data_IF_190356908674
#
_entry.id   IF_190356908674
#
_cell.length_a   1.000
_cell.length_b   1.000
_cell.length_c   1.000
_cell.angle_alpha   90.00
_cell.angle_beta   90.00
_cell.angle_gamma   90.00
#
_symmetry.space_group_name_H-M   'P 1'
#
loop_
_entity.id
_entity.type
_entity.pdbx_description
1 polymer ?
#
# COMPACT_ATOMS: atom_id res chain seq x y z
N UNK A 1 -59.15 -34.51 30.79
CA UNK A 1 -60.36 -34.92 30.03
C UNK A 1 -61.12 -33.66 29.44
N UNK A 2 -61.78 -33.32 27.85
CA UNK A 2 -61.75 -34.81 27.11
C UNK A 2 -61.80 -34.02 25.49
N UNK A 3 -61.01 -34.40 24.98
CA UNK A 3 -61.16 -34.00 23.10
C UNK A 3 -62.28 -35.34 23.20
N UNK A 4 -63.35 -34.91 21.66
CA UNK A 4 -63.16 -34.74 20.57
C UNK A 4 -64.22 -33.97 19.87
N UNK A 5 -63.26 -33.61 18.41
CA UNK A 5 -63.90 -33.32 17.04
C UNK A 5 -65.67 -33.71 16.52
N UNK A 6 -65.84 -34.08 15.43
CA UNK A 6 -65.61 -33.15 14.07
C UNK A 6 -66.91 -32.56 13.24
N UNK A 7 -66.67 -32.54 11.80
CA UNK A 7 -67.27 -32.50 10.57
C UNK A 7 -68.07 -31.14 9.96
N UNK A 8 -68.22 -31.08 8.48
CA UNK A 8 -67.74 -31.73 7.49
C UNK A 8 -68.38 -30.47 6.61
N UNK A 9 -66.84 -30.56 5.71
CA UNK A 9 -66.73 -30.24 3.81
C UNK A 9 -68.27 -29.57 3.72
N UNK A 10 -67.69 -28.74 2.27
CA UNK A 10 -67.88 -28.59 0.82
C UNK A 10 -67.05 -28.13 -0.08
N UNK A 11 -66.62 -29.46 -1.21
CA UNK A 11 -65.82 -28.84 -2.09
C UNK A 11 -66.72 -27.88 -3.44
N UNK A 12 -66.05 -27.40 -4.54
CA UNK A 12 -66.42 -27.66 -5.90
C UNK A 12 -64.97 -26.77 -6.51
N UNK A 13 -64.15 -27.58 -7.54
CA UNK A 13 -63.94 -27.83 -8.48
C UNK A 13 -63.47 -26.60 -9.62
N UNK A 14 -62.76 -26.43 -10.10
CA UNK A 14 -61.63 -27.32 -11.20
C UNK A 14 -61.66 -26.63 -12.42
N UNK A 15 -60.28 -26.74 -12.70
CA UNK A 15 -59.69 -27.23 -14.18
C UNK A 15 -58.37 -26.64 -14.17
N UNK A 16 -57.05 -28.02 -14.02
CA UNK A 16 -56.25 -27.73 -15.01
C UNK A 16 -55.53 -27.53 -16.45
N UNK A 17 -54.57 -26.44 -16.51
CA UNK A 17 -53.87 -27.14 -17.73
C UNK A 17 -52.14 -26.55 -17.38
N UNK A 18 -51.64 -27.48 -17.72
CA UNK A 18 -50.00 -27.84 -17.10
C UNK A 18 -49.44 -27.57 -19.14
N UNK A 19 -48.08 -28.15 -18.54
CA UNK A 19 -47.18 -27.32 -19.41
C UNK A 19 -46.45 -26.55 -20.03
N UNK A 20 -45.75 -25.64 -20.29
CA UNK A 20 -43.89 -26.44 -20.64
C UNK A 20 -43.30 -26.08 -20.03
N UNK A 21 -41.81 -26.89 -19.74
CA UNK A 21 -40.35 -26.20 -19.09
C UNK A 21 -39.52 -25.69 -20.33
N UNK A 22 -39.16 -24.69 -20.04
CA UNK A 22 -37.73 -24.03 -20.81
C UNK A 22 -36.73 -24.62 -19.46
N UNK A 23 -35.64 -25.00 -19.61
CA UNK A 23 -34.60 -24.77 -19.06
C UNK A 23 -33.78 -23.56 -19.79
N UNK A 24 -33.04 -22.68 -19.20
CA UNK A 24 -31.73 -22.17 -19.69
C UNK A 24 -31.53 -21.83 -18.54
N UNK A 25 -30.16 -22.76 -18.27
CA UNK A 25 -28.87 -22.66 -17.66
C UNK A 25 -28.10 -20.98 -17.86
N UNK A 26 -28.47 -19.79 -16.98
CA UNK A 26 -27.61 -18.60 -16.93
C UNK A 26 -26.22 -19.20 -15.96
N UNK A 27 -25.24 -19.08 -16.75
CA UNK A 27 -23.97 -19.03 -15.79
C UNK A 27 -24.06 -17.72 -14.81
N UNK A 28 -23.41 -17.81 -13.62
CA UNK A 28 -23.20 -16.96 -13.02
C UNK A 28 -22.34 -16.08 -13.33
N UNK A 29 -21.78 -14.62 -13.70
CA UNK A 29 -21.05 -13.39 -14.33
C UNK A 29 -20.41 -13.08 -13.23
N UNK A 30 -18.70 -14.14 -12.99
CA UNK A 30 -17.82 -13.32 -12.12
C UNK A 30 -17.81 -11.97 -12.76
N UNK A 31 -17.55 -10.95 -11.59
CA UNK A 31 -17.43 -9.13 -11.91
C UNK A 31 -17.90 -8.55 -10.71
N UNK A 32 -18.58 -8.71 -9.34
CA UNK A 32 -18.92 -8.25 -8.68
C UNK A 32 -18.02 -7.60 -7.44
N UNK A 33 -17.13 -8.89 -7.30
CA UNK A 33 -16.66 -8.55 -5.95
C UNK A 33 -15.16 -8.69 -6.42
N UNK A 34 -14.45 -7.88 -7.34
CA UNK A 34 -13.03 -7.06 -6.98
C UNK A 34 -12.90 -5.84 -6.72
N UNK A 35 -14.56 -4.95 -7.20
CA UNK A 35 -14.53 -3.36 -7.24
C UNK A 35 -14.61 -2.94 -5.37
N UNK A 36 -14.84 -3.83 -4.53
CA UNK A 36 -15.06 -3.24 -3.07
C UNK A 36 -13.87 -3.11 -2.24
N UNK A 37 -12.63 -3.44 -2.82
CA UNK A 37 -11.40 -3.61 -2.20
C UNK A 37 -10.52 -2.53 -2.64
N UNK A 38 -10.76 -2.13 -4.03
CA UNK A 38 -9.76 -0.77 -4.46
C UNK A 38 -10.10 0.80 -3.91
N UNK A 39 -11.64 0.49 -3.17
CA UNK A 39 -11.94 2.22 -2.83
C UNK A 39 -11.26 2.01 -1.00
N UNK A 40 -11.10 0.19 -0.77
CA UNK A 40 -11.06 0.49 0.73
C UNK A 40 -9.24 0.91 0.78
N UNK A 41 -8.49 0.87 -0.02
CA UNK A 41 -6.94 0.98 0.06
C UNK A 41 -6.90 2.18 0.03
N UNK A 42 -7.77 3.50 -0.90
CA UNK A 42 -7.61 4.98 -1.33
C UNK A 42 -7.49 5.44 -0.40
N UNK A 43 -8.98 4.94 0.65
CA UNK A 43 -9.12 5.71 2.05
C UNK A 43 -8.35 5.31 3.09
N UNK A 44 -7.37 4.62 2.78
CA UNK A 44 -6.58 4.23 4.52
C UNK A 44 -5.60 4.67 4.77
N UNK A 45 -4.92 5.57 3.59
CA UNK A 45 -3.48 6.14 3.76
C UNK A 45 -3.58 7.50 4.07
N UNK A 46 -4.73 8.46 3.22
CA UNK A 46 -5.09 10.11 3.66
C UNK A 46 -6.27 9.79 4.33
N UNK A 47 -7.23 10.31 5.06
CA UNK A 47 -8.45 10.23 5.30
C UNK A 47 -8.96 11.41 4.60
N UNK A 48 -7.47 12.04 3.31
CA UNK A 48 -8.90 13.30 2.49
C UNK A 48 -9.47 12.10 1.40
N UNK A 49 -10.57 12.79 0.74
CA UNK A 49 -10.92 12.37 -0.40
C UNK A 49 -11.11 13.64 -1.40
N UNK A 50 -10.54 14.39 -1.48
CA UNK A 50 -10.21 15.42 -1.95
C UNK A 50 -9.04 16.03 -2.16
N UNK A 51 -7.92 16.79 -3.01
CA UNK A 51 -7.18 17.56 -3.22
C UNK A 51 -7.53 19.12 -1.82
N UNK A 52 -8.10 19.89 -1.56
CA UNK A 52 -8.43 20.39 -0.84
C UNK A 52 -8.04 20.19 0.75
N UNK A 53 -8.35 18.75 0.73
CA UNK A 53 -8.80 18.06 2.25
C UNK A 53 -7.08 18.17 2.55
N UNK A 54 -6.38 18.06 1.63
CA UNK A 54 -4.65 17.57 1.81
C UNK A 54 -4.32 19.44 2.48
N UNK A 55 -3.10 18.94 3.76
CA UNK A 55 -2.35 20.14 3.99
C UNK A 55 -1.10 20.94 2.96
N UNK A 56 -0.26 21.75 3.29
CA UNK A 56 0.50 22.37 2.53
C UNK A 56 1.27 21.29 2.45
N UNK A 57 2.04 21.22 1.66
CA UNK A 57 3.32 20.58 1.71
C UNK A 57 4.50 21.40 3.11
N UNK A 58 5.24 20.74 3.88
CA UNK A 58 5.81 21.49 5.22
C UNK A 58 6.70 22.41 4.02
N UNK A 59 7.85 21.79 3.48
CA UNK A 59 8.83 22.00 2.82
C UNK A 59 9.15 21.62 1.53
N UNK A 60 10.43 21.95 0.71
CA UNK A 60 10.56 22.04 -0.69
C UNK A 60 10.87 20.21 -0.52
N UNK A 61 11.57 20.16 0.12
CA UNK A 61 11.87 18.72 0.18
C UNK A 61 11.10 17.71 0.65
N UNK A 62 9.50 17.98 1.73
CA UNK A 62 8.50 16.98 1.38
C UNK A 62 7.52 16.40 0.05
N UNK A 63 7.89 15.06 0.04
CA UNK A 63 6.95 14.65 -0.96
C UNK A 63 5.34 14.89 -1.06
N UNK A 64 5.26 15.47 -2.28
CA UNK A 64 3.78 15.52 -2.32
C UNK A 64 2.83 14.62 -2.52
N UNK A 65 3.67 13.58 -3.61
CA UNK A 65 3.12 12.34 -4.20
C UNK A 65 3.66 10.99 -3.51
N UNK A 66 3.46 9.94 -3.55
CA UNK A 66 3.71 8.39 -3.25
C UNK A 66 3.12 8.07 -4.88
N UNK A 67 3.65 7.03 -5.28
CA UNK A 67 3.53 5.97 -6.79
C UNK A 67 4.00 4.91 -6.71
N UNK A 68 3.16 4.01 -6.43
CA UNK A 68 3.38 2.29 -6.56
C UNK A 68 2.96 1.99 -7.71
N UNK A 69 3.85 1.66 -8.41
CA UNK A 69 3.86 0.75 -9.74
C UNK A 69 3.24 -1.08 -9.40
N UNK A 70 2.10 -0.90 -9.54
CA UNK A 70 1.66 -2.51 -9.72
C UNK A 70 1.71 -3.12 -10.69
N UNK A 71 2.48 -4.58 -10.41
CA UNK A 71 2.20 -5.32 -11.78
C UNK A 71 0.46 -5.49 -12.44
N UNK A 72 -0.13 -5.75 -11.58
CA UNK A 72 -1.48 -6.26 -11.97
C UNK A 72 -2.48 -5.12 -12.13
N UNK A 73 -2.45 -4.05 -11.72
CA UNK A 73 -3.48 -3.06 -11.52
C UNK A 73 -2.16 -1.56 -12.10
N UNK A 74 -3.51 -0.82 -12.55
CA UNK A 74 -3.05 0.65 -12.49
C UNK A 74 -2.09 0.95 -11.37
N UNK A 75 -0.99 2.11 -12.01
CA UNK A 75 -0.06 2.89 -10.72
C UNK A 75 -1.17 3.04 -9.88
N UNK A 76 -0.95 3.11 -8.38
CA UNK A 76 -1.57 3.23 -7.26
C UNK A 76 -1.07 5.07 -7.39
N UNK A 77 -1.33 6.15 -6.79
CA UNK A 77 -1.03 7.36 -6.49
C UNK A 77 -1.59 7.67 -5.31
N UNK A 78 -0.54 8.28 -4.27
CA UNK A 78 -1.40 8.80 -3.04
C UNK A 78 -0.80 10.22 -2.81
N UNK A 79 -1.78 11.15 -2.63
CA UNK A 79 -1.84 12.43 -2.73
C UNK A 79 -0.97 12.28 -0.87
N UNK A 80 0.31 13.19 -1.08
CA UNK A 80 0.50 13.50 0.90
C UNK A 80 0.34 15.10 0.97
N UNK A 81 0.31 15.97 0.16
CA UNK A 81 0.28 17.14 0.06
C UNK A 81 0.43 17.95 -0.69
N UNK A 82 -0.16 19.36 -0.37
CA UNK A 82 -0.36 20.21 -1.75
C UNK A 82 0.76 20.69 -1.78
N UNK A 83 1.14 21.26 -2.78
CA UNK A 83 2.53 22.10 -3.45
C UNK A 83 2.52 23.55 -3.18
N UNK A 84 3.30 24.39 -2.51
CA UNK A 84 3.06 25.90 -2.87
C UNK A 84 1.88 26.61 -4.06
N UNK A 85 2.08 27.92 -4.00
CA UNK A 85 1.35 28.42 -5.34
C UNK A 85 0.48 27.57 -6.00
N UNK A 86 -0.18 26.89 -5.50
CA UNK A 86 -1.53 25.87 -6.16
C UNK A 86 -0.28 25.06 -7.55
N UNK A 87 0.58 25.00 -7.59
CA UNK A 87 1.41 23.73 -8.71
C UNK A 87 0.92 22.80 -8.73
N UNK A 88 0.53 21.54 -9.54
CA UNK A 88 0.29 20.66 -9.48
C UNK A 88 1.58 19.49 -9.63
N UNK A 89 1.39 18.47 -8.15
CA UNK A 89 2.56 18.21 -7.82
C UNK A 89 2.40 16.91 -8.92
N UNK A 90 3.56 16.44 -9.23
CA UNK A 90 3.91 15.68 -10.08
C UNK A 90 3.37 14.57 -9.55
N UNK A 91 2.45 13.31 -10.68
CA UNK A 91 1.95 12.23 -11.09
C UNK A 91 3.00 11.19 -11.61
N UNK A 92 2.35 10.10 -11.85
CA UNK A 92 3.07 8.82 -12.98
C UNK A 92 4.05 8.06 -11.90
N UNK A 93 4.72 7.36 -12.59
CA UNK A 93 5.94 6.50 -11.90
C UNK A 93 6.70 6.81 -13.48
N UNK A 94 8.18 7.18 -13.19
CA UNK A 94 9.30 7.78 -14.22
C UNK A 94 10.13 6.34 -14.19
N UNK A 95 10.41 5.96 -15.18
CA UNK A 95 11.47 5.12 -15.60
C UNK A 95 12.96 5.52 -15.35
N UNK A 96 12.99 7.21 -15.44
CA UNK A 96 14.44 7.72 -15.69
C UNK A 96 14.03 8.92 -14.63
N UNK A 97 13.77 8.71 -13.25
CA UNK A 97 13.44 9.78 -12.45
C UNK A 97 14.33 10.97 -12.46
N UNK A 98 14.05 11.81 -12.57
CA UNK A 98 14.27 13.49 -12.99
C UNK A 98 14.68 13.93 -11.46
N UNK A 99 15.17 15.40 -10.75
CA UNK A 99 15.36 15.49 -9.72
C UNK A 99 13.89 15.69 -8.52
N UNK A 100 12.64 15.77 -9.54
CA UNK A 100 11.67 15.94 -8.32
C UNK A 100 11.36 14.70 -8.34
N UNK A 101 11.55 13.35 -8.61
CA UNK A 101 11.24 12.29 -8.53
C UNK A 101 12.57 11.16 -7.93
N UNK A 102 12.15 10.41 -6.67
CA UNK A 102 13.29 9.41 -5.75
C UNK A 102 12.51 8.17 -5.74
N UNK A 103 13.31 7.30 -6.40
CA UNK A 103 13.01 6.08 -6.16
C UNK A 103 13.39 5.13 -4.58
N UNK A 104 12.57 4.89 -3.65
CA UNK A 104 12.57 4.19 -2.72
C UNK A 104 12.73 2.70 -2.37
N UNK A 105 11.96 2.05 -4.04
CA UNK A 105 12.06 0.58 -4.68
C UNK A 105 11.81 0.92 -5.79
N UNK A 106 12.25 -0.33 -6.46
CA UNK A 106 11.91 -0.42 -8.14
C UNK A 106 10.47 0.16 -8.64
N UNK A 107 9.83 -0.24 -7.82
CA UNK A 107 8.10 0.11 -7.68
C UNK A 107 7.48 1.22 -7.20
N UNK A 108 7.99 1.49 -6.47
CA UNK A 108 7.89 2.68 -5.40
C UNK A 108 8.30 4.16 -5.58
N UNK A 109 7.99 5.04 -5.88
CA UNK A 109 8.54 6.27 -6.12
C UNK A 109 7.99 7.85 -5.14
N UNK A 110 8.40 8.57 -4.87
CA UNK A 110 8.39 9.67 -3.97
C UNK A 110 8.63 10.92 -5.10
N UNK A 111 7.14 11.70 -5.39
CA UNK A 111 7.31 13.20 -5.93
C UNK A 111 7.17 13.92 -5.81
N UNK A 112 8.17 15.05 -5.40
CA UNK A 112 8.45 16.59 -4.89
C UNK A 112 7.92 17.81 -5.57
N UNK A 113 7.61 18.66 -5.06
CA UNK A 113 7.28 19.82 -5.69
C UNK A 113 8.65 20.04 -6.78
N UNK A 114 8.28 21.14 -7.94
CA UNK A 114 8.91 21.43 -8.51
C UNK A 114 10.00 22.18 -7.65
N UNK A 115 11.19 21.98 -8.11
CA UNK A 115 12.37 22.76 -7.87
C UNK A 115 13.63 22.62 -6.44
N UNK A 116 12.80 21.29 -6.11
CA UNK A 116 13.75 20.15 -5.30
C UNK A 116 14.63 19.22 -5.97
N UNK A 117 15.88 19.98 -5.79
CA UNK A 117 16.88 18.72 -6.05
C UNK A 117 17.50 18.82 -4.67
N UNK A 118 17.47 17.29 -4.54
CA UNK A 118 17.83 16.55 -3.38
C UNK A 118 19.53 16.52 -3.67
N UNK A 119 20.57 16.94 -2.55
CA UNK A 119 22.11 16.67 -2.77
C UNK A 119 22.79 14.87 -2.42
N UNK A 120 23.49 14.77 -2.80
CA UNK A 120 24.23 13.30 -3.24
C UNK A 120 23.99 12.96 -1.47
N UNK A 121 23.88 11.84 -1.10
CA UNK A 121 23.60 11.27 0.64
C UNK A 121 25.42 10.93 0.64
N UNK A 122 26.04 11.50 1.53
CA UNK A 122 27.01 11.02 2.61
C UNK A 122 26.92 9.65 3.40
N UNK A 123 28.17 9.25 3.26
CA UNK A 123 27.81 7.72 4.31
C UNK A 123 27.12 7.77 5.25
N UNK A 124 26.36 6.37 5.79
CA UNK A 124 25.24 6.92 6.82
C UNK A 124 24.58 7.63 7.51
N UNK A 125 24.42 8.89 6.29
CA UNK A 125 23.65 10.06 6.77
C UNK A 125 21.90 9.50 6.35
N UNK A 126 21.00 10.20 7.32
CA UNK A 126 19.92 10.12 7.25
C UNK A 126 19.56 10.65 5.43
N UNK A 127 19.05 9.57 4.52
CA UNK A 127 18.27 10.17 3.54
C UNK A 127 16.74 10.35 3.21
N UNK A 128 15.66 9.56 4.11
CA UNK A 128 14.41 9.92 4.23
C UNK A 128 13.92 9.84 5.53
N UNK A 129 13.24 10.61 5.50
CA UNK A 129 12.04 10.86 6.93
C UNK A 129 10.69 10.14 7.06
N UNK A 130 10.31 9.64 7.12
CA UNK A 130 9.11 9.54 7.07
C UNK A 130 8.10 9.70 8.54
N UNK A 131 6.95 10.09 8.41
CA UNK A 131 5.94 10.74 9.05
C UNK A 131 4.97 10.10 9.61
N UNK A 132 4.31 9.51 10.33
CA UNK A 132 2.62 9.22 10.07
C UNK A 132 2.10 10.23 11.18
N UNK A 133 1.50 11.05 11.20
CA UNK A 133 0.53 11.35 12.22
C UNK A 133 -1.21 11.01 12.23
N UNK A 134 -1.47 9.93 13.66
CA UNK A 134 -2.92 10.40 13.78
C UNK A 134 -3.52 10.61 14.57
N UNK A 135 -4.87 11.54 14.33
CA UNK A 135 -5.35 12.38 15.38
C UNK A 135 -6.72 11.79 15.80
N UNK A 136 -7.05 10.83 16.91
CA UNK A 136 -8.26 10.65 17.61
C UNK A 136 -8.95 11.21 17.83
N UNK A 137 -10.53 11.25 17.08
CA UNK A 137 -11.65 11.73 17.37
C UNK A 137 -11.87 11.68 19.19
N UNK A 138 -12.29 13.21 19.31
CA UNK A 138 -13.04 12.92 20.77
C UNK A 138 -14.35 12.93 21.40
N UNK A 139 -14.81 12.57 20.07
CA UNK A 139 -16.87 12.18 20.34
C UNK A 139 -16.72 11.48 18.97
N UNK A 140 -18.02 10.94 19.54
CA UNK A 140 -18.69 9.86 18.78
C UNK A 140 -18.94 10.13 17.17
N UNK A 141 -18.38 11.44 16.97
CA UNK A 141 -18.76 11.60 15.48
C UNK A 141 -17.29 12.33 14.64
N UNK A 142 -16.64 12.26 15.48
CA UNK A 142 -15.04 12.58 14.98
C UNK A 142 -14.36 11.83 14.22
N UNK A 143 -13.72 11.46 13.14
CA UNK A 143 -13.20 10.44 12.09
C UNK A 143 -11.88 10.52 12.78
N UNK A 144 -11.35 9.39 12.91
CA UNK A 144 -9.93 8.92 13.32
C UNK A 144 -9.61 9.74 11.49
N UNK A 145 -8.43 10.65 11.78
CA UNK A 145 -7.39 10.72 10.34
C UNK A 145 -6.06 10.69 10.76
N UNK A 146 -6.01 9.71 9.57
CA UNK A 146 -4.18 9.18 9.45
C UNK A 146 -3.71 10.04 7.77
N UNK A 147 -2.55 10.67 8.46
CA UNK A 147 -1.90 11.66 7.60
C UNK A 147 -0.57 11.12 7.65
N UNK A 148 0.14 11.00 6.42
CA UNK A 148 1.80 10.27 6.15
C UNK A 148 2.37 11.42 5.29
N UNK A 149 3.19 11.59 5.81
CA UNK A 149 4.33 13.05 4.99
C UNK A 149 5.51 11.67 4.95
N UNK A 150 6.36 12.35 3.96
CA UNK A 150 7.74 11.83 3.73
C UNK A 150 8.79 12.86 3.12
N UNK A 151 9.78 12.98 3.87
CA UNK A 151 10.86 14.76 3.23
C UNK A 151 12.20 13.82 2.87
N UNK A 152 12.54 14.04 1.86
CA UNK A 152 14.05 13.58 0.92
C UNK A 152 15.06 14.30 1.40
N UNK A 153 16.10 14.19 2.23
CA UNK A 153 17.33 14.97 2.62
C UNK A 153 18.11 14.84 2.09
N UNK A 154 18.44 13.80 1.29
CA UNK A 154 19.59 13.40 0.26
C UNK A 154 19.01 12.13 -0.84
N UNK A 155 19.60 12.28 -1.54
CA UNK A 155 19.59 10.99 -2.81
C UNK A 155 20.69 10.33 -2.20
N UNK A 156 20.07 8.96 -2.38
CA UNK A 156 21.46 7.82 -2.09
C UNK A 156 22.07 7.15 -3.40
N UNK A 157 22.94 7.39 -3.50
CA UNK A 157 24.11 6.85 -4.58
C UNK A 157 23.84 5.35 -4.81
N UNK A 158 23.60 5.28 -6.41
CA UNK A 158 22.93 3.92 -7.37
C UNK A 158 21.36 3.83 -7.35
N UNK A 159 21.22 4.50 -8.74
CA UNK A 159 19.91 4.71 -8.91
C UNK A 159 19.14 3.31 -8.76
N UNK A 160 17.98 3.33 -8.23
CA UNK A 160 16.55 2.04 -8.56
C UNK A 160 17.48 0.67 -7.95
N UNK A 161 18.19 0.16 -7.81
CA UNK A 161 18.49 -1.49 -8.43
C UNK A 161 19.34 -1.56 -7.37
N UNK A 162 20.00 -0.67 -6.66
CA UNK A 162 21.31 -0.70 -5.48
C UNK A 162 21.17 -0.33 -3.95
N UNK A 163 20.54 -0.29 -4.00
CA UNK A 163 19.99 0.96 -2.52
C UNK A 163 19.05 0.44 -1.85
N UNK A 164 19.15 0.08 -0.39
CA UNK A 164 18.48 -0.33 0.86
C UNK A 164 18.10 0.96 1.47
N UNK A 165 16.92 1.41 2.14
CA UNK A 165 16.78 2.21 2.76
C UNK A 165 16.66 1.62 3.97
N UNK A 166 17.88 1.08 4.83
CA UNK A 166 17.46 0.88 6.00
C UNK A 166 16.87 1.54 7.35
N UNK A 167 16.07 1.18 7.91
CA UNK A 167 15.88 2.01 9.49
C UNK A 167 17.21 2.37 10.08
N UNK A 168 17.35 3.37 10.23
CA UNK A 168 18.25 3.98 11.63
C UNK A 168 17.80 4.01 12.94
N UNK A 169 16.76 4.73 12.83
CA UNK A 169 15.91 5.03 14.31
C UNK A 169 14.72 5.26 13.84
N UNK A 170 14.00 5.63 15.56
CA UNK A 170 12.84 6.45 14.62
C UNK A 170 11.76 6.60 16.20
N UNK A 171 11.10 7.67 16.34
CA UNK A 171 10.84 8.66 17.31
C UNK A 171 9.02 8.35 17.79
N UNK A 172 8.53 8.02 18.32
CA UNK A 172 7.21 8.23 18.66
C UNK A 172 6.50 9.12 19.83
N UNK A 173 5.90 9.68 19.48
CA UNK A 173 5.04 10.75 20.43
C UNK A 173 3.81 10.70 20.94
N UNK A 174 2.96 10.51 21.63
CA UNK A 174 1.41 10.38 21.60
C UNK A 174 1.07 10.61 23.21
N UNK A 175 0.06 11.45 23.06
CA UNK A 175 -1.24 12.19 23.72
C UNK A 175 -2.69 11.07 23.40
N UNK A 176 -3.14 11.58 24.55
CA UNK A 176 -4.73 11.23 24.28
C UNK A 176 -5.60 11.56 22.93
N UNK A 177 -5.12 12.70 22.34
CA UNK A 177 -6.29 12.78 20.64
C UNK A 177 -4.97 12.80 20.20
N UNK A 178 -3.64 12.52 19.56
CA UNK A 178 -2.37 12.54 18.97
C UNK A 178 -1.31 11.57 18.93
N UNK A 179 -0.90 11.03 17.77
CA UNK A 179 0.08 9.97 17.71
C UNK A 179 0.73 10.49 16.75
N UNK A 180 2.08 10.70 16.84
CA UNK A 180 2.84 10.94 16.01
C UNK A 180 4.05 10.13 16.19
N UNK A 181 4.53 9.18 14.79
CA UNK A 181 5.52 8.39 14.35
C UNK A 181 6.45 8.77 12.96
N UNK A 182 7.67 9.54 13.62
CA UNK A 182 8.47 9.47 12.99
C UNK A 182 9.73 8.47 12.60
N UNK A 183 10.33 7.80 11.77
CA UNK A 183 11.57 7.17 11.09
C UNK A 183 12.13 7.99 10.43
N UNK A 184 13.45 7.43 10.34
CA UNK A 184 14.71 7.85 9.95
C UNK A 184 15.30 6.94 8.82
N UNK A 185 15.85 6.88 7.96
CA UNK A 185 16.26 6.02 7.04
C UNK A 185 17.68 6.24 6.35
N UNK A 186 18.12 5.37 6.60
CA UNK A 186 19.41 5.81 5.90
C UNK A 186 19.91 5.10 4.21
N UNK A 187 21.08 5.37 3.58
CA UNK A 187 21.00 4.58 2.35
C UNK A 187 22.33 3.31 2.90
N UNK A 188 21.88 2.14 2.66
CA UNK A 188 22.51 1.07 2.34
C UNK A 188 22.99 0.17 0.92
N UNK A 189 23.85 0.15 0.30
CA UNK A 189 24.13 -0.86 -0.69
C UNK A 189 23.48 -1.97 -0.47
N UNK A 190 23.24 -2.59 -1.07
CA UNK A 190 22.50 -4.25 -1.05
C UNK A 190 23.50 -4.77 -1.20
N UNK A 191 24.11 -5.85 -0.28
CA UNK A 191 25.03 -7.27 -0.07
C UNK A 191 24.70 -7.91 -0.99
N UNK A 192 25.66 -8.91 -1.17
CA UNK A 192 25.27 -10.37 -2.07
C UNK A 192 24.50 -11.41 -1.09
N UNK A 193 23.31 -12.03 -1.57
CA UNK A 193 23.16 -12.87 -0.64
C UNK A 193 23.03 -14.46 -1.37
N UNK A 194 23.17 -15.58 -0.54
CA UNK A 194 23.19 -16.87 -0.98
C UNK A 194 21.72 -17.17 -1.39
N UNK A 195 21.74 -17.96 -2.22
CA UNK A 195 20.61 -19.03 -2.79
C UNK A 195 19.81 -19.47 -1.60
N UNK A 196 18.24 -19.12 -2.03
CA UNK A 196 17.62 -19.63 -0.80
C UNK A 196 17.27 -18.84 0.38
N UNK A 197 18.25 -17.91 0.55
CA UNK A 197 18.35 -16.86 1.63
C UNK A 197 17.43 -15.68 1.57
N UNK A 198 17.06 -15.37 2.66
CA UNK A 198 16.20 -14.54 2.88
C UNK A 198 16.94 -12.62 2.74
N UNK A 199 15.72 -12.48 0.98
CA UNK A 199 16.61 -11.27 -0.03
C UNK A 199 15.83 -9.98 0.22
N UNK A 200 14.79 -10.12 1.07
CA UNK A 200 13.91 -8.76 1.97
C UNK A 200 12.45 -9.46 1.70
N UNK A 201 11.65 -8.43 1.84
CA UNK A 201 10.21 -7.95 2.33
C UNK A 201 9.54 -8.01 0.77
N UNK A 202 8.03 -8.37 0.02
CA UNK A 202 7.10 -8.17 -0.45
C UNK A 202 5.63 -7.79 0.12
N UNK A 203 5.47 -6.57 -0.09
CA UNK A 203 4.41 -6.37 0.84
C UNK A 203 3.05 -6.72 0.97
N UNK A 204 2.26 -7.19 1.06
CA UNK A 204 1.12 -7.36 1.21
C UNK A 204 -0.31 -6.44 0.79
N UNK A 205 -0.05 -5.45 0.53
CA UNK A 205 -1.28 -4.80 0.13
C UNK A 205 -0.62 -4.05 -1.15
N UNK A 206 0.49 -4.12 -1.73
CA UNK A 206 0.83 -3.37 -3.16
C UNK A 206 1.70 -4.41 -3.69
N UNK A 207 2.64 -5.29 -2.83
CA UNK A 207 3.48 -6.26 -3.76
C UNK A 207 4.38 -5.76 -3.60
N UNK A 208 4.88 -4.98 -2.97
CA UNK A 208 6.03 -3.72 -3.63
C UNK A 208 7.13 -4.66 -3.00
N UNK A 209 8.57 -4.98 -3.28
CA UNK A 209 9.66 -5.86 -2.86
C UNK A 209 10.55 -4.31 -2.50
N UNK A 210 10.67 -4.64 -1.27
CA UNK A 210 11.98 -3.74 -0.28
C UNK A 210 12.93 -5.36 -0.21
N UNK A 211 13.86 -5.22 -1.47
CA UNK A 211 15.15 -5.74 -1.00
C UNK A 211 16.24 -5.17 -0.26
N UNK A 212 16.83 -6.48 0.79
CA UNK A 212 17.97 -6.37 1.94
C UNK A 212 19.33 -6.59 1.22
N UNK A 213 19.51 -7.72 -0.17
CA UNK A 213 20.36 -7.59 -0.62
C UNK A 213 20.12 -8.17 -1.74
N UNK A 214 21.33 -8.46 -2.87
CA UNK A 214 21.44 -8.49 -4.31
C UNK A 214 21.41 -10.46 -4.32
N UNK A 215 20.43 -11.00 -5.24
CA UNK A 215 20.58 -12.56 -5.14
C UNK A 215 21.58 -12.75 -6.30
N UNK A 216 21.97 -14.07 -6.39
CA UNK A 216 23.06 -14.80 -7.32
C UNK A 216 22.26 -14.68 -8.55
N UNK A 217 23.67 -15.06 -9.51
CA UNK A 217 22.92 -15.04 -10.73
C UNK A 217 22.19 -16.39 -11.19
N UNK A 218 20.88 -16.30 -12.41
CA UNK A 218 19.93 -17.27 -11.38
C UNK A 218 18.70 -17.32 -10.73
N UNK A 219 19.13 -16.55 -10.29
CA UNK A 219 18.12 -16.36 -8.83
C UNK A 219 17.04 -15.23 -9.22
N UNK A 220 15.90 -14.98 -8.36
CA UNK A 220 15.18 -14.15 -8.34
C UNK A 220 14.56 -14.03 -6.88
N UNK A 221 14.48 -12.87 -6.43
CA UNK A 221 14.27 -12.07 -5.26
C UNK A 221 12.98 -12.13 -5.47
N UNK A 222 11.98 -13.37 -4.64
CA UNK A 222 10.37 -13.39 -4.27
C UNK A 222 10.06 -14.27 -3.29
N UNK A 223 8.47 -14.45 -3.48
CA UNK A 223 7.76 -14.89 -2.59
C UNK A 223 7.80 -16.22 -2.66
N UNK A 224 8.14 -17.07 -1.50
CA UNK A 224 8.20 -18.85 -2.24
C UNK A 224 6.75 -19.15 -2.84
N UNK A 225 7.12 -19.97 -4.11
CA UNK A 225 5.81 -20.60 -4.66
C UNK A 225 5.05 -21.32 -4.18
N UNK A 226 5.62 -22.21 -3.49
CA UNK A 226 5.16 -23.20 -2.48
C UNK A 226 4.36 -22.58 -1.42
N UNK A 227 3.07 -22.52 -1.08
CA UNK A 227 2.07 -21.82 -0.14
C UNK A 227 2.37 -22.41 1.59
N UNK A 228 2.89 -23.21 1.40
CA UNK A 228 3.49 -23.92 2.98
C UNK A 228 4.01 -23.27 3.75
N UNK A 229 5.49 -22.38 2.09
CA UNK A 229 6.85 -21.92 2.87
C UNK A 229 6.49 -20.38 2.80
N UNK A 230 5.45 -19.89 2.43
CA UNK A 230 4.82 -18.60 2.65
C UNK A 230 4.88 -18.31 4.02
N UNK A 231 6.51 -17.06 4.61
CA UNK A 231 5.57 -16.93 6.24
C UNK A 231 5.78 -15.27 5.78
N UNK A 232 4.53 -14.91 7.18
CA UNK A 232 4.10 -13.76 7.03
C UNK A 232 5.15 -13.18 8.26
N UNK A 233 5.54 -11.68 8.10
CA UNK A 233 6.07 -11.31 9.03
C UNK A 233 5.99 -9.69 9.07
N UNK A 234 6.02 -9.09 10.24
CA UNK A 234 5.21 -7.44 10.47
C UNK A 234 6.54 -6.75 10.10
N UNK A 235 6.93 -6.15 9.30
CA UNK A 235 8.11 -4.96 8.92
C UNK A 235 7.37 -3.70 8.95
N UNK A 236 8.78 -2.78 9.12
CA UNK A 236 9.13 -1.34 8.90
C UNK A 236 10.03 -0.51 8.41
N UNK A 237 9.49 -0.94 6.91
CA UNK A 237 9.96 -0.69 5.69
C UNK A 237 9.99 1.26 5.09
N UNK A 238 10.86 1.51 4.52
CA UNK A 238 10.72 3.17 4.26
C UNK A 238 9.25 3.37 3.48
N UNK A 239 8.44 3.94 4.59
CA UNK A 239 6.98 3.98 3.31
C UNK A 239 6.10 3.08 3.50
N UNK A 240 6.72 1.85 4.17
CA UNK A 240 5.36 0.89 4.73
C UNK A 240 5.32 0.26 5.97
N UNK A 241 4.20 0.11 6.91
CA UNK A 241 4.27 -0.65 8.10
C UNK A 241 3.01 -1.87 8.39
N UNK A 242 3.33 -2.75 8.20
CA UNK A 242 2.51 -3.66 8.53
C UNK A 242 3.22 -5.55 7.74
N UNK A 243 2.09 -6.27 7.58
CA UNK A 243 2.45 -7.68 7.51
C UNK A 243 2.80 -8.10 5.61
N UNK A 244 4.05 -8.54 5.55
CA UNK A 244 4.48 -8.53 4.35
C UNK A 244 5.19 -9.91 4.26
N UNK A 245 5.13 -10.87 2.93
CA UNK A 245 5.79 -11.93 2.68
C UNK A 245 7.07 -11.64 2.92
N UNK A 246 7.98 -12.66 3.51
CA UNK A 246 9.45 -12.98 3.21
C UNK A 246 9.74 -13.41 1.95
N UNK A 247 10.77 -12.52 1.61
CA UNK A 247 10.96 -13.13 0.11
C UNK A 247 12.75 -13.76 0.37
N UNK A 248 12.27 -14.35 -0.70
CA UNK A 248 13.72 -15.59 -0.49
C UNK A 248 14.62 -15.79 -2.37
N UNK A 249 15.70 -15.93 -2.16
CA UNK A 249 16.68 -15.84 -3.69
C UNK A 249 16.35 -17.48 -4.01
N UNK A 250 15.01 -17.65 -4.62
CA UNK A 250 14.82 -18.59 -5.49
C UNK A 250 15.22 -18.73 -7.35
N UNK A 251 15.66 -20.36 -7.74
CA UNK A 251 16.02 -20.12 -9.00
C UNK A 251 14.62 -19.29 -10.24
N UNK A 252 14.88 -19.08 -11.10
CA UNK A 252 13.58 -18.43 -12.52
C UNK A 252 14.27 -19.15 -13.59
#
# INVERSE_FOLDING_TARGET
SYAPLPSQQRRQHGRTQALAAISTTAKPSCGATYFIHLASLHKIQQAATWERELPPCASERSACTLVHRRYWLSPLEIRLCRCPRKEPCPGGFDTTPDGSALNVTSRTQLKMCAGWQAPACNASQVSLVTKVIRRLGHAAQANDTKQTHADVICRCSGQDTGVHYRRAHGNNSADSTHYERRQYFTCESLPDCKPEEPCGHVTRDFYALYRTCTCPPSNLCTVPMNFSDRRLVNVREALYEGTAYLALCQPY
#
